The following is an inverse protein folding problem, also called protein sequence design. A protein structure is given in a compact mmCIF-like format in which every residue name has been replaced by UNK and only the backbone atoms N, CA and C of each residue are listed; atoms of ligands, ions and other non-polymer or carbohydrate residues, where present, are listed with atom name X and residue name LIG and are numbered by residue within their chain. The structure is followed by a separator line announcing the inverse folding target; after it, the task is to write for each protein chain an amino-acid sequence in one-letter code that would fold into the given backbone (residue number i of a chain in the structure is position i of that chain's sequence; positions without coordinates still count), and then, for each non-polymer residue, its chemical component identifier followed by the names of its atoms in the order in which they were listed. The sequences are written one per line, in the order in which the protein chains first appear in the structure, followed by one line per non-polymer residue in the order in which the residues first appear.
data_IF_164536475426
#
_entry.id   IF_164536475426
#
_cell.length_a   1.000
_cell.length_b   1.000
_cell.length_c   1.000
_cell.angle_alpha   90.00
_cell.angle_beta   90.00
_cell.angle_gamma   90.00
#
_symmetry.space_group_name_H-M   'P 1'
#
loop_
_entity.id
_entity.type
_entity.pdbx_description
1 polymer ?
#
# COMPACT_ATOMS: atom_id res chain seq x y z
N UNK A 1 -7.19 13.08 14.67
CA UNK A 1 -6.48 13.32 13.34
C UNK A 1 -6.45 11.38 13.04
N UNK A 2 -6.69 11.48 11.89
CA UNK A 2 -7.01 10.26 11.21
C UNK A 2 -5.24 9.97 10.37
N UNK A 3 -4.99 8.66 10.48
CA UNK A 3 -3.65 7.98 9.86
C UNK A 3 -4.05 7.69 8.30
N UNK A 4 -3.33 7.75 7.46
CA UNK A 4 -3.35 7.83 6.20
C UNK A 4 -2.45 6.23 5.63
N UNK A 5 -3.46 5.81 5.11
CA UNK A 5 -3.14 3.90 4.69
C UNK A 5 -3.57 4.30 3.06
N UNK A 6 -1.84 3.82 2.71
CA UNK A 6 -2.06 3.39 1.10
C UNK A 6 -2.42 1.72 0.90
N UNK A 7 -3.51 1.05 0.39
CA UNK A 7 -3.58 -0.09 0.09
C UNK A 7 -3.39 -0.47 -1.11
N UNK A 8 -2.61 -1.32 -1.42
CA UNK A 8 -1.66 -1.89 -2.56
C UNK A 8 -1.82 -3.39 -3.04
N UNK A 9 -2.48 -3.32 -4.01
CA UNK A 9 -3.14 -4.94 -4.37
C UNK A 9 -3.55 -4.79 -6.08
N UNK A 10 -3.56 -6.05 -6.96
CA UNK A 10 -3.70 -5.93 -8.03
C UNK A 10 -4.97 -6.43 -7.97
N UNK A 11 -6.00 -7.17 -6.54
CA UNK A 11 -6.91 -7.61 -6.89
C UNK A 11 -8.09 -7.03 -5.74
N UNK A 12 -9.15 -6.21 -6.72
CA UNK A 12 -9.81 -5.21 -6.34
C UNK A 12 -10.76 -5.71 -5.04
N UNK A 13 -10.63 -7.05 -5.43
CA UNK A 13 -11.81 -7.70 -4.56
C UNK A 13 -11.30 -7.44 -2.94
N UNK A 14 -9.77 -7.90 -2.73
CA UNK A 14 -8.97 -7.61 -1.65
C UNK A 14 -9.19 -5.91 -1.39
N UNK A 15 -8.71 -5.21 -2.20
CA UNK A 15 -8.85 -3.61 -2.28
C UNK A 15 -9.84 -3.16 -1.52
N UNK A 16 -10.86 -3.65 -1.90
CA UNK A 16 -12.27 -3.34 -1.40
C UNK A 16 -12.72 -3.96 0.21
N UNK A 17 -12.58 -5.14 0.41
CA UNK A 17 -12.46 -5.41 1.90
C UNK A 17 -11.60 -5.05 2.66
N UNK A 18 -10.41 -4.74 2.25
CA UNK A 18 -9.52 -4.40 3.45
C UNK A 18 -10.10 -2.42 3.46
N UNK A 19 -10.29 -2.02 2.20
CA UNK A 19 -10.84 -0.95 2.73
C UNK A 19 -11.77 -0.42 3.55
N UNK A 20 -12.59 -0.91 3.55
CA UNK A 20 -13.73 -1.34 3.96
C UNK A 20 -13.79 -1.56 5.81
N UNK A 21 -12.76 -2.46 5.93
CA UNK A 21 -12.67 -2.65 7.22
C UNK A 21 -11.46 -1.28 7.96
N UNK A 22 -10.77 -0.99 6.93
CA UNK A 22 -10.32 -0.04 7.60
C UNK A 22 -10.39 1.90 8.06
N UNK A 23 -11.71 1.75 6.74
CA UNK A 23 -12.35 2.82 7.02
C UNK A 23 -13.51 2.95 8.48
N UNK A 24 -13.69 1.41 8.59
CA UNK A 24 -14.79 1.33 9.98
C UNK A 24 -13.78 1.78 11.09
N UNK A 25 -12.50 2.08 11.47
CA UNK A 25 -11.99 2.16 12.46
C UNK A 25 -11.19 3.29 12.46
N UNK A 26 -11.30 4.16 11.19
CA UNK A 26 -10.95 5.56 11.68
C UNK A 26 -9.80 5.97 10.63
N UNK A 27 -9.64 5.01 10.16
CA UNK A 27 -8.66 5.83 9.06
C UNK A 27 -8.59 6.07 7.54
N UNK A 28 -8.00 7.02 7.21
CA UNK A 28 -8.21 7.47 5.69
C UNK A 28 -7.54 6.27 4.83
N UNK A 29 -8.08 6.12 3.87
CA UNK A 29 -7.19 4.80 3.14
C UNK A 29 -7.50 5.28 1.50
N UNK A 30 -6.25 4.98 1.08
CA UNK A 30 -6.05 5.23 -0.46
C UNK A 30 -5.63 3.80 -0.88
N UNK A 31 -5.90 3.80 -2.37
CA UNK A 31 -5.61 2.49 -2.99
C UNK A 31 -5.09 2.58 -4.29
N UNK A 32 -4.13 1.49 -4.57
CA UNK A 32 -3.33 1.54 -5.88
C UNK A 32 -3.39 0.04 -6.12
N UNK A 33 -3.03 -0.11 -7.68
CA UNK A 33 -3.49 -1.61 -8.29
C UNK A 33 -2.45 -1.96 -8.33
N UNK A 34 -0.83 -1.46 -8.61
CA UNK A 34 0.27 -1.70 -8.64
C UNK A 34 1.30 -1.11 -8.52
N UNK A 35 2.52 -1.38 -8.92
CA UNK A 35 4.18 -0.36 -8.39
C UNK A 35 3.82 1.24 -8.85
N UNK A 36 3.90 0.85 -10.00
CA UNK A 36 3.72 2.42 -10.13
C UNK A 36 2.60 3.55 -9.42
N UNK A 37 1.48 2.97 -9.58
CA UNK A 37 0.24 3.43 -8.96
C UNK A 37 0.41 3.88 -7.73
N UNK A 38 1.32 3.20 -6.85
CA UNK A 38 1.70 3.17 -5.68
C UNK A 38 2.52 4.22 -5.43
N UNK A 39 3.67 4.18 -6.21
CA UNK A 39 4.75 4.95 -5.90
C UNK A 39 3.90 6.66 -6.04
N UNK A 40 3.23 6.97 -7.44
CA UNK A 40 2.20 7.79 -7.30
C UNK A 40 1.20 8.56 -6.06
N UNK A 41 0.58 7.26 -6.15
CA UNK A 41 -0.14 7.88 -4.68
C UNK A 41 0.17 8.34 -3.59
N UNK A 42 1.42 7.29 -3.33
CA UNK A 42 2.29 7.70 -1.74
C UNK A 42 2.81 8.94 -2.02
N UNK A 43 3.73 9.90 -2.66
CA UNK A 43 3.66 11.07 -3.41
C UNK A 43 3.10 11.97 -3.19
N UNK A 44 1.58 11.72 -3.88
CA UNK A 44 0.48 12.41 -3.59
C UNK A 44 0.14 12.40 -1.46
N UNK A 45 -0.02 11.36 -1.00
CA UNK A 45 -0.45 11.44 0.21
C UNK A 45 -0.17 10.93 1.21
N UNK A 46 1.18 10.68 1.17
CA UNK A 46 2.14 10.77 2.17
C UNK A 46 1.51 9.63 3.29
N UNK A 47 1.49 8.78 2.84
CA UNK A 47 0.65 7.83 4.11
C UNK A 47 1.75 7.80 4.97
N UNK A 48 1.05 7.06 6.58
CA UNK A 48 1.67 6.87 7.29
C UNK A 48 2.32 5.23 7.11
N UNK A 49 1.39 4.02 6.40
CA UNK A 49 1.87 3.18 6.40
C UNK A 49 1.11 2.58 4.97
N UNK A 50 2.05 1.73 4.39
CA UNK A 50 1.55 0.95 3.39
C UNK A 50 1.58 -0.53 3.50
N UNK A 51 0.27 -0.87 2.96
CA UNK A 51 0.21 -2.22 2.99
C UNK A 51 0.28 -3.11 1.52
N UNK A 52 1.49 -3.75 1.17
CA UNK A 52 2.09 -3.75 -0.12
C UNK A 52 1.76 -5.16 -0.75
N UNK A 53 1.18 -5.44 -1.01
CA UNK A 53 1.16 -7.27 -1.69
C UNK A 53 2.40 -7.62 -2.89
N UNK A 54 3.18 -8.33 -2.04
CA UNK A 54 4.23 -8.78 -2.89
C UNK A 54 3.94 -9.42 -4.13
N UNK A 55 3.13 -10.06 -4.63
CA UNK A 55 3.05 -10.79 -6.17
C UNK A 55 2.20 -9.97 -7.17
N UNK A 56 2.36 -8.89 -7.39
CA UNK A 56 2.23 -7.76 -8.22
C UNK A 56 2.34 -8.31 -10.04
N UNK A 57 1.93 -7.39 -11.01
CA UNK A 57 2.11 -7.48 -12.00
C UNK A 57 2.91 -6.05 -12.17
N UNK A 58 3.65 -5.96 -13.41
CA UNK A 58 4.41 -4.73 -13.89
C UNK A 58 5.58 -4.54 -12.46
N UNK A 59 5.10 -4.02 -11.63
CA UNK A 59 6.66 -4.34 -10.56
C UNK A 59 6.06 -4.60 -9.11
N UNK A 60 6.73 -5.55 -8.97
CA UNK A 60 5.99 -6.85 -7.51
C UNK A 60 6.40 -5.79 -6.11
N UNK A 61 6.25 -6.35 -5.20
CA UNK A 61 6.55 -6.00 -4.06
C UNK A 61 7.83 -5.14 -3.28
N UNK A 62 8.64 -6.32 -4.00
CA UNK A 62 9.81 -6.02 -3.66
C UNK A 62 9.97 -5.23 -4.21
N UNK A 63 10.66 -4.71 -5.41
CA UNK A 63 10.38 -3.44 -6.25
C UNK A 63 10.08 -1.92 -5.91
N UNK A 64 8.53 -2.20 -5.26
CA UNK A 64 8.13 -1.25 -4.79
C UNK A 64 8.55 -0.58 -3.63
N UNK A 65 9.05 -1.19 -2.63
CA UNK A 65 9.21 -1.20 -1.65
C UNK A 65 10.54 -0.36 -1.15
N UNK A 66 11.26 -1.38 -2.29
CA UNK A 66 13.06 -0.68 -3.06
C UNK A 66 12.36 0.62 -3.19
N UNK A 67 11.80 1.35 -4.58
CA UNK A 67 11.52 2.52 -4.74
C UNK A 67 10.76 3.19 -3.65
N UNK A 68 10.15 3.11 -2.82
CA UNK A 68 9.64 3.80 -1.51
C UNK A 68 10.94 4.53 -0.67
N UNK A 69 11.87 3.31 -0.37
CA UNK A 69 12.59 3.68 0.41
C UNK A 69 14.20 4.57 -0.56
N UNK A 70 14.16 4.74 -1.10
CA UNK A 70 14.82 5.64 -2.11
C UNK A 70 14.27 7.05 -2.15
N UNK A 71 12.73 7.16 -2.12
CA UNK A 71 12.69 8.62 -1.92
C UNK A 71 12.56 9.15 -0.59
N UNK A 72 13.35 10.48 -0.44
CA UNK A 72 13.59 10.89 0.66
C UNK A 72 11.79 11.86 1.37
N UNK A 73 11.12 12.02 0.26
CA UNK A 73 9.63 11.94 0.99
C UNK A 73 8.86 10.91 1.53
N UNK A 74 9.78 9.54 1.75
CA UNK A 74 8.37 8.34 1.99
C UNK A 74 9.34 7.18 3.21
N UNK A 75 10.38 8.66 3.50
CA UNK A 75 11.72 7.64 4.39
C UNK A 75 10.88 7.15 5.81
N UNK A 76 9.93 7.98 6.34
CA UNK A 76 9.48 7.76 7.30
C UNK A 76 8.14 6.73 7.21
N UNK A 77 7.74 6.75 5.97
CA UNK A 77 6.10 5.54 5.90
C UNK A 77 6.69 4.32 6.08
N UNK A 78 5.79 3.68 7.04
CA UNK A 78 6.30 2.17 7.47
C UNK A 78 5.18 1.51 6.39
N UNK A 79 6.30 -0.10 5.62
CA UNK A 79 6.01 -0.58 4.70
C UNK A 79 5.64 -2.25 5.24
N UNK A 80 4.40 -3.22 4.99
CA UNK A 80 4.02 -3.93 5.83
C UNK A 80 3.66 -4.74 4.33
N UNK A 81 3.97 -5.65 4.12
CA UNK A 81 3.44 -7.12 3.12
C UNK A 81 2.41 -7.79 3.68
N UNK A 82 1.34 -7.89 2.48
CA UNK A 82 0.36 -9.04 2.96
C UNK A 82 0.48 -10.39 2.50
N UNK A 83 1.27 -10.35 1.57
CA UNK A 83 1.19 -11.75 0.49
C UNK A 83 1.13 -12.60 1.33
N UNK A 84 2.17 -12.85 2.96
CA UNK A 84 2.49 -13.65 3.42
C UNK A 84 0.61 -14.60 3.76
N UNK A 85 0.15 -13.74 3.67
CA UNK A 85 -1.28 -14.48 4.89
C UNK A 85 -1.95 -15.26 3.67
N UNK A 86 -2.15 -16.12 3.20
CA UNK A 86 -3.01 -17.25 2.86
C UNK A 86 -1.87 -17.73 2.00
N UNK A 87 -0.94 -17.77 2.48
CA UNK A 87 0.48 -18.82 1.68
C UNK A 87 0.37 -20.14 2.80
N UNK A 88 0.11 -20.82 2.83
CA UNK A 88 0.04 -21.77 3.62
C UNK A 88 0.42 -22.64 3.24
#
# INVERSE_FOLDING_TARGET
MSHRILLVDDEIDILEFVRYNLLKEGYEVFTAQNGAEALKAAAECRPHLILLDMMMPVMDGAQTCRAIREDPRLRDTMVVFLSALGEE
#
